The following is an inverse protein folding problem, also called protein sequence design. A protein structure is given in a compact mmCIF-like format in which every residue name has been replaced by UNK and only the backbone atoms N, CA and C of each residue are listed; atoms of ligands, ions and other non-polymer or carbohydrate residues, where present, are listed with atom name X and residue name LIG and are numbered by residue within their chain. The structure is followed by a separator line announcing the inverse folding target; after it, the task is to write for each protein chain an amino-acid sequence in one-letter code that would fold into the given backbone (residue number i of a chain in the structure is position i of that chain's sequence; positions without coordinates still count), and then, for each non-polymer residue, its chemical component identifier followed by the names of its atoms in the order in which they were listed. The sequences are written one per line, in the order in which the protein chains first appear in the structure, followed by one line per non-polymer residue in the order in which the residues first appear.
data_IF_537439579717
#
_entry.id   IF_537439579717
#
_cell.length_a   1.000
_cell.length_b   1.000
_cell.length_c   1.000
_cell.angle_alpha   90.00
_cell.angle_beta   90.00
_cell.angle_gamma   90.00
#
_symmetry.space_group_name_H-M   'P 1'
#
loop_
_entity.id
_entity.type
_entity.pdbx_description
1 polymer ?
#
# COMPACT_ATOMS: atom_id res chain seq x y z
N UNK A 1 5.44 -16.81 -7.84
CA UNK A 1 6.90 -17.21 -7.90
C UNK A 1 7.62 -15.39 -7.24
N UNK A 2 6.62 -14.32 -7.63
CA UNK A 2 7.08 -13.05 -7.45
C UNK A 2 6.72 -12.86 -5.84
N UNK A 3 6.10 -12.65 -5.17
CA UNK A 3 5.85 -11.89 -3.87
C UNK A 3 6.30 -13.05 -2.96
N UNK A 4 6.69 -14.41 -3.14
CA UNK A 4 7.64 -14.94 -1.73
C UNK A 4 9.03 -14.66 -1.93
N UNK A 5 9.54 -13.94 -3.35
CA UNK A 5 11.18 -13.84 -3.25
C UNK A 5 11.14 -12.51 -2.64
N UNK A 6 10.34 -11.30 -3.02
CA UNK A 6 10.12 -10.37 -2.27
C UNK A 6 10.29 -10.27 -0.96
N UNK A 7 9.45 -11.54 -0.22
CA UNK A 7 9.68 -11.42 1.38
C UNK A 7 10.36 -12.22 1.44
N UNK A 8 11.24 -13.34 1.06
CA UNK A 8 12.28 -13.71 1.36
C UNK A 8 13.54 -12.39 1.10
N UNK A 9 13.52 -11.70 0.04
CA UNK A 9 14.88 -10.82 0.26
C UNK A 9 14.44 -9.57 1.63
N UNK A 10 13.30 -9.29 1.88
CA UNK A 10 12.98 -8.65 3.29
C UNK A 10 13.80 -9.01 4.38
N UNK A 11 13.39 -10.83 4.70
CA UNK A 11 14.13 -11.62 5.43
C UNK A 11 15.48 -11.38 5.24
N UNK A 12 16.02 -11.34 4.60
CA UNK A 12 17.66 -11.50 3.98
C UNK A 12 18.21 -10.34 4.38
N UNK A 13 17.54 -9.01 4.15
CA UNK A 13 17.50 -7.83 4.60
C UNK A 13 17.83 -7.21 6.20
N UNK A 14 16.42 -7.91 7.00
CA UNK A 14 16.44 -7.79 8.03
C UNK A 14 17.60 -8.60 8.90
N UNK A 15 18.03 -9.79 8.78
CA UNK A 15 18.47 -10.70 9.31
C UNK A 15 20.65 -10.32 8.71
N UNK A 16 20.61 -10.44 7.26
CA UNK A 16 21.75 -9.85 7.50
C UNK A 16 22.90 -8.41 7.96
N UNK A 17 21.48 -7.52 7.54
CA UNK A 17 22.10 -6.15 7.52
C UNK A 17 21.43 -5.00 8.69
N UNK A 18 21.04 -6.43 9.70
CA UNK A 18 20.23 -5.73 10.99
C UNK A 18 19.26 -4.07 10.99
N UNK A 19 19.05 -4.62 9.91
CA UNK A 19 18.10 -3.25 9.52
C UNK A 19 16.35 -3.91 9.68
N UNK A 20 15.60 -3.28 10.91
CA UNK A 20 14.10 -2.81 10.60
C UNK A 20 13.25 -2.91 9.57
N UNK A 21 13.42 -3.53 8.61
CA UNK A 21 12.46 -3.23 7.84
C UNK A 21 11.11 -3.97 8.08
N UNK A 22 10.14 -3.20 7.95
CA UNK A 22 8.59 -4.05 8.09
C UNK A 22 7.50 -3.91 6.98
N UNK A 23 6.86 -4.65 6.17
CA UNK A 23 5.95 -4.73 5.69
C UNK A 23 4.87 -3.69 6.46
N UNK A 24 4.66 -2.76 5.44
CA UNK A 24 3.78 -2.12 6.01
C UNK A 24 2.09 -2.68 5.01
N UNK A 25 1.99 -3.00 4.23
CA UNK A 25 1.02 -3.95 3.09
C UNK A 25 1.26 -4.19 1.69
N UNK A 26 0.08 -4.50 1.17
CA UNK A 26 0.39 -4.71 -0.22
C UNK A 26 -0.78 -3.95 -0.84
N UNK A 27 -0.52 -3.17 -1.87
CA UNK A 27 -1.56 -2.54 -2.68
C UNK A 27 -1.80 -2.90 -3.98
N UNK A 28 -2.81 -3.55 -3.86
CA UNK A 28 -3.16 -4.25 -5.13
C UNK A 28 -3.20 -2.90 -6.14
N UNK A 29 -2.92 -3.49 -7.70
CA UNK A 29 -3.11 -1.80 -8.45
C UNK A 29 -3.83 -2.94 -10.34
N UNK A 30 -4.07 -2.38 -11.23
CA UNK A 30 -4.91 -2.35 -12.17
C UNK A 30 -5.95 -3.36 -11.95
N UNK A 31 -6.79 -3.16 -11.08
CA UNK A 31 -7.85 -3.74 -10.91
C UNK A 31 -9.14 -3.73 -11.90
N UNK A 32 -9.76 -4.68 -12.11
CA UNK A 32 -10.54 -4.73 -13.22
C UNK A 32 -11.88 -5.03 -12.76
N UNK A 33 -12.97 -4.23 -12.03
CA UNK A 33 -14.20 -4.86 -11.68
C UNK A 33 -14.80 -6.07 -11.76
N UNK A 34 -14.65 -5.63 -13.58
CA UNK A 34 -15.54 -6.56 -14.55
C UNK A 34 -14.96 -8.27 -14.36
N UNK A 35 -13.53 -8.33 -14.50
CA UNK A 35 -12.71 -9.67 -14.53
C UNK A 35 -12.91 -10.58 -13.56
N UNK A 36 -13.39 -11.65 -13.30
CA UNK A 36 -13.13 -13.07 -12.41
C UNK A 36 -12.05 -13.13 -11.72
N UNK A 37 -10.89 -13.07 -12.53
CA UNK A 37 -9.59 -13.35 -12.32
C UNK A 37 -9.07 -12.26 -11.35
N UNK A 38 -9.23 -11.17 -11.56
CA UNK A 38 -9.26 -10.32 -10.56
C UNK A 38 -9.35 -10.32 -9.74
N UNK A 39 -10.87 -10.29 -9.29
CA UNK A 39 -11.69 -10.45 -7.98
C UNK A 39 -11.11 -11.61 -7.12
N UNK A 40 -10.86 -12.75 -7.74
CA UNK A 40 -10.25 -13.86 -7.30
C UNK A 40 -8.69 -13.76 -6.81
N UNK A 41 -7.93 -13.07 -7.71
CA UNK A 41 -6.89 -12.82 -7.01
C UNK A 41 -6.61 -11.62 -5.93
N UNK A 42 -7.53 -10.71 -5.85
CA UNK A 42 -7.57 -9.77 -4.64
C UNK A 42 -7.92 -10.64 -3.41
N UNK A 43 -8.88 -11.69 -3.56
CA UNK A 43 -9.85 -12.71 -2.30
C UNK A 43 -8.19 -13.63 -1.92
N UNK A 44 -7.39 -13.79 -2.30
CA UNK A 44 -6.36 -14.85 -2.48
C UNK A 44 -5.58 -13.82 -1.57
N UNK A 45 -5.66 -12.67 -2.38
CA UNK A 45 -4.05 -11.50 -1.31
C UNK A 45 -4.56 -11.26 -0.11
N UNK A 46 -6.08 -10.67 0.33
CA UNK A 46 -6.79 -10.49 1.17
C UNK A 46 -6.40 -11.90 2.06
N UNK A 47 -6.49 -12.82 2.18
CA UNK A 47 -6.70 -13.88 2.59
C UNK A 47 -5.09 -14.27 3.33
N UNK A 48 -4.05 -14.03 2.59
CA UNK A 48 -2.71 -14.11 2.41
C UNK A 48 -2.21 -13.08 3.44
N UNK A 49 -2.64 -12.01 3.40
CA UNK A 49 -2.04 -10.46 3.85
C UNK A 49 -2.91 -9.84 4.90
N UNK A 50 -4.18 -10.22 4.83
CA UNK A 50 -5.11 -10.27 6.27
C UNK A 50 -4.92 -8.61 6.14
N UNK A 51 -5.18 -7.93 7.32
CA UNK A 51 -5.42 -6.57 7.73
C UNK A 51 -4.49 -5.75 6.96
N UNK A 52 -3.19 -5.95 5.80
CA UNK A 52 -2.39 -5.65 5.50
C UNK A 52 -2.62 -5.41 3.87
N UNK A 53 -3.77 -6.10 3.53
CA UNK A 53 -4.05 -5.58 1.73
C UNK A 53 -4.75 -4.76 1.95
N UNK A 54 -4.51 -3.83 1.45
CA UNK A 54 -5.06 -2.59 0.80
C UNK A 54 -6.04 -2.61 -0.06
N UNK A 55 -7.16 -1.68 0.21
CA UNK A 55 -8.20 -1.54 -1.08
C UNK A 55 -7.58 -1.17 -2.78
N UNK A 56 -8.08 -2.17 -3.96
CA UNK A 56 -7.22 -2.22 -5.08
C UNK A 56 -7.25 -0.61 -5.71
N UNK A 57 -6.57 0.16 -6.44
CA UNK A 57 -6.03 1.02 -7.13
C UNK A 57 -7.16 0.23 -8.78
N UNK A 58 -8.17 1.08 -9.37
CA UNK A 58 -9.13 0.43 -10.02
C UNK A 58 -7.97 1.05 -11.72
N UNK A 59 -8.19 0.23 -12.74
CA UNK A 59 -7.83 0.50 -13.87
C UNK A 59 -9.31 1.85 -14.01
N UNK A 60 -8.16 3.08 -14.46
CA UNK A 60 -8.99 4.30 -14.95
C UNK A 60 -8.17 5.21 -15.80
N UNK A 61 -9.04 5.62 -16.91
CA UNK A 61 -8.38 6.15 -17.99
C UNK A 61 -7.75 7.29 -17.72
N UNK A 62 -8.40 8.64 -16.32
CA UNK A 62 -7.82 9.56 -16.32
C UNK A 62 -6.62 9.47 -15.71
N UNK A 63 -6.01 8.22 -14.89
CA UNK A 63 -4.70 7.87 -14.37
C UNK A 63 -3.69 7.40 -15.18
N UNK A 64 -4.26 7.19 -16.60
CA UNK A 64 -3.56 7.16 -17.53
C UNK A 64 -3.13 8.66 -18.61
N UNK A 65 -3.70 8.87 -17.98
CA UNK A 65 -3.80 10.50 -19.16
C UNK A 65 -3.16 11.49 -18.28
N UNK A 66 -3.32 11.47 -16.96
CA UNK A 66 -2.68 12.61 -15.74
C UNK A 66 -1.32 12.48 -15.68
N UNK A 67 0.00 11.24 -16.26
CA UNK A 67 0.64 11.65 -16.43
C UNK A 67 1.75 12.82 -18.02
N UNK A 68 0.40 12.32 -19.12
CA UNK A 68 0.70 12.95 -19.87
C UNK A 68 0.32 14.90 -20.30
N UNK A 69 -0.64 14.70 -18.74
CA UNK A 69 -0.76 16.20 -18.76
C UNK A 69 0.45 16.88 -17.79
N UNK A 70 1.45 16.09 -17.28
CA UNK A 70 2.10 16.67 -16.12
C UNK A 70 1.66 17.23 -14.98
N UNK A 71 0.78 16.42 -14.58
CA UNK A 71 -0.73 16.52 -13.57
C UNK A 71 -0.64 14.86 -12.49
N UNK A 72 -0.66 15.46 -11.38
CA UNK A 72 -1.42 14.55 -10.74
C UNK A 72 -2.43 13.87 -10.90
N UNK A 73 -3.26 12.92 -10.25
CA UNK A 73 -4.68 12.75 -10.50
C UNK A 73 -5.31 13.12 -9.40
N UNK A 74 -4.90 14.01 -8.80
CA UNK A 74 -5.48 14.68 -7.86
C UNK A 74 -5.91 16.15 -8.54
N UNK A 75 -4.88 16.55 -8.87
CA UNK A 75 -5.09 17.97 -9.80
C UNK A 75 -5.75 17.53 -11.39
N UNK A 76 -5.67 16.51 -11.86
CA UNK A 76 -5.75 16.32 -13.09
C UNK A 76 -7.09 15.80 -13.25
N UNK A 77 -7.44 15.09 -12.51
CA UNK A 77 -9.29 14.63 -12.28
C UNK A 77 -9.64 14.12 -10.70
N UNK A 78 -9.77 14.97 -9.95
CA UNK A 78 -10.20 14.87 -8.23
C UNK A 78 -11.21 14.26 -8.00
N UNK A 79 -12.05 14.09 -9.32
CA UNK A 79 -13.70 13.46 -8.91
C UNK A 79 -13.68 12.57 -9.42
N UNK A 80 -12.26 11.75 -10.05
CA UNK A 80 -12.55 10.52 -10.65
C UNK A 80 -12.06 9.43 -10.07
N UNK A 81 -12.62 7.86 -10.31
CA UNK A 81 -12.56 7.10 -9.32
C UNK A 81 -10.94 6.71 -8.94
N UNK A 82 -10.25 7.01 -9.98
CA UNK A 82 -8.53 6.80 -9.79
C UNK A 82 -8.32 7.22 -8.71
N UNK A 83 -8.63 8.85 -8.59
CA UNK A 83 -8.37 9.58 -7.56
C UNK A 83 -8.74 9.38 -6.02
N UNK A 84 -10.04 8.72 -6.27
CA UNK A 84 -10.82 8.18 -5.17
C UNK A 84 -10.32 7.12 -4.23
N UNK A 85 -9.48 6.24 -5.55
CA UNK A 85 -8.76 4.91 -4.80
C UNK A 85 -7.39 5.10 -4.12
N UNK A 86 -7.08 6.21 -4.93
CA UNK A 86 -6.10 6.63 -4.13
C UNK A 86 -5.69 7.79 -2.58
N UNK A 87 -7.02 8.40 -2.67
CA UNK A 87 -7.17 9.08 -1.33
C UNK A 87 -7.60 8.16 -0.19
N UNK A 88 -8.35 7.01 -0.54
CA UNK A 88 -8.38 5.75 0.51
C UNK A 88 -7.11 5.26 0.82
N UNK A 89 -5.98 4.90 -0.23
CA UNK A 89 -4.86 4.65 0.02
C UNK A 89 -4.22 5.46 1.09
N UNK A 90 -4.13 6.90 1.14
CA UNK A 90 -3.05 8.17 1.15
C UNK A 90 -3.83 7.99 2.86
N UNK A 91 -5.06 8.14 3.16
CA UNK A 91 -5.64 7.79 4.46
C UNK A 91 -5.23 6.66 5.40
N UNK A 92 -5.34 5.44 4.68
CA UNK A 92 -5.06 4.33 5.78
C UNK A 92 -3.36 4.58 5.89
N UNK A 93 -2.80 4.83 5.21
CA UNK A 93 -0.84 4.94 5.20
C UNK A 93 -0.63 6.09 6.14
N UNK A 94 -1.25 6.88 6.33
CA UNK A 94 -0.69 8.11 7.05
C UNK A 94 -1.25 7.68 8.80
N UNK A 95 -2.85 6.83 8.61
CA UNK A 95 -3.17 6.24 10.29
C UNK A 95 -2.02 5.57 10.40
N UNK A 96 -1.55 4.96 9.81
CA UNK A 96 -0.57 3.73 9.78
C UNK A 96 1.01 4.39 10.46
N UNK A 97 0.83 5.39 10.00
CA UNK A 97 2.59 6.07 10.08
C UNK A 97 2.38 6.43 11.39
N UNK A 98 1.48 7.37 11.59
CA UNK A 98 0.87 7.93 12.71
C UNK A 98 1.02 7.05 14.09
N UNK A 99 0.51 5.88 14.18
CA UNK A 99 0.59 4.78 15.13
C UNK A 99 1.88 3.86 15.14
N UNK A 100 3.06 4.11 14.64
CA UNK A 100 4.31 3.53 14.39
C UNK A 100 5.04 4.70 15.09
N UNK A 101 5.11 6.12 14.70
CA UNK A 101 5.12 7.45 15.64
C UNK A 101 4.79 7.51 17.32
N UNK A 102 3.75 7.01 17.16
CA UNK A 102 3.38 7.65 18.82
C UNK A 102 4.11 6.09 19.50
N UNK A 103 3.62 4.99 18.67
CA UNK A 103 4.91 3.84 19.29
C UNK A 103 6.40 4.21 19.91
N UNK A 104 6.82 4.44 19.25
CA UNK A 104 8.45 4.98 19.19
C UNK A 104 8.91 5.81 19.97
N UNK A 105 8.19 6.93 19.88
CA UNK A 105 8.00 8.11 20.91
C UNK A 105 7.81 8.07 22.16
N UNK A 106 6.89 6.98 22.23
CA UNK A 106 6.15 6.23 23.76
C UNK A 106 7.29 5.35 24.51
N UNK A 107 8.04 4.53 23.50
CA UNK A 107 9.21 3.69 23.99
C UNK A 107 10.37 4.76 24.23
N UNK A 108 10.51 5.60 23.72
CA UNK A 108 11.67 6.53 24.07
C UNK A 108 11.53 7.20 25.32
N UNK A 109 10.38 7.44 26.26
CA UNK A 109 10.02 8.37 26.98
C UNK A 109 10.22 7.24 28.38
N UNK A 110 10.08 5.69 27.72
CA UNK A 110 10.01 4.96 29.10
C UNK A 110 11.52 4.32 29.44
N UNK A 111 12.15 4.47 28.31
CA UNK A 111 13.60 4.57 28.58
C UNK A 111 14.54 5.55 29.45
N UNK A 112 14.31 6.28 29.96
CA UNK A 112 14.80 7.46 30.49
C UNK A 112 14.09 7.82 31.23
N UNK A 113 13.62 7.05 31.89
CA UNK A 113 13.22 6.98 33.59
C UNK A 113 13.85 5.73 34.67
#
# INVERSE_FOLDING_TARGET
MGVKQVLRTMRNVRELLQHDVQLLGVLPTFFDVRNRISREAILTMRQHFEGRCYDPIRINTKLREAPSAKQTIFEYAPKSHGAEDYRRLVQRVTAVAATGQRAQTRAALSVAS
#
